data_IF_485112036945
#
_entry.id   IF_485112036945
#
_cell.length_a   1.000
_cell.length_b   1.000
_cell.length_c   1.000
_cell.angle_alpha   90.00
_cell.angle_beta   90.00
_cell.angle_gamma   90.00
#
_symmetry.space_group_name_H-M   'P 1'
#
loop_
_entity.id
_entity.type
_entity.pdbx_description
1 polymer ?
#
# COMPACT_ATOMS: atom_id res chain seq x y z
N UNK A 1 6.88 16.47 -15.23
CA UNK A 1 6.58 15.13 -14.25
C UNK A 1 6.38 13.71 -15.06
N UNK A 2 7.15 12.96 -14.47
CA UNK A 2 7.31 11.38 -15.34
C UNK A 2 6.14 10.52 -13.92
N UNK A 3 4.79 10.38 -14.98
CA UNK A 3 3.59 9.77 -14.13
C UNK A 3 3.87 8.17 -14.46
N UNK A 4 5.24 7.77 -13.61
CA UNK A 4 5.13 6.42 -13.64
C UNK A 4 5.11 5.68 -12.34
N UNK A 5 4.09 4.38 -12.53
CA UNK A 5 3.67 3.58 -10.84
C UNK A 5 4.20 2.53 -11.06
N UNK A 6 5.09 1.94 -10.58
CA UNK A 6 5.74 0.88 -9.96
C UNK A 6 4.63 0.09 -9.41
N UNK A 7 4.13 -1.02 -9.71
CA UNK A 7 3.71 -2.42 -8.78
C UNK A 7 4.65 -2.99 -8.32
N UNK A 8 4.79 -3.77 -7.19
CA UNK A 8 5.38 -4.66 -6.15
C UNK A 8 4.56 -5.92 -6.54
N UNK A 9 4.65 -7.18 -7.35
CA UNK A 9 3.94 -8.33 -6.98
C UNK A 9 4.68 -9.02 -6.44
N UNK A 10 3.91 -9.85 -5.97
CA UNK A 10 4.23 -11.33 -5.34
C UNK A 10 5.24 -11.73 -6.03
N UNK A 11 6.58 -12.51 -5.53
CA UNK A 11 7.40 -13.19 -5.71
C UNK A 11 8.65 -12.45 -7.11
N UNK A 12 9.06 -10.81 -6.55
CA UNK A 12 9.83 -10.15 -6.93
C UNK A 12 9.43 -9.67 -8.31
N UNK A 13 8.57 -10.00 -8.79
CA UNK A 13 8.13 -9.24 -10.16
C UNK A 13 7.77 -7.82 -9.99
N UNK A 14 8.14 -7.04 -10.65
CA UNK A 14 8.26 -5.54 -10.92
C UNK A 14 7.73 -5.20 -12.37
N UNK A 15 6.02 -4.13 -12.01
CA UNK A 15 5.99 -4.01 -13.31
C UNK A 15 5.79 -2.12 -13.97
N UNK A 16 6.22 -1.46 -14.54
CA UNK A 16 6.23 0.08 -14.46
C UNK A 16 5.06 0.42 -15.71
N UNK A 17 4.24 0.91 -15.53
CA UNK A 17 3.07 1.69 -16.31
C UNK A 17 2.88 3.40 -15.79
N UNK A 18 2.69 3.47 -17.12
CA UNK A 18 2.55 5.23 -17.31
C UNK A 18 1.23 5.25 -16.49
N UNK A 19 1.11 5.61 -15.06
CA UNK A 19 -0.46 6.42 -14.72
C UNK A 19 0.23 7.09 -12.98
N UNK A 20 -0.74 7.34 -12.51
CA UNK A 20 -0.68 8.19 -11.54
C UNK A 20 -1.39 7.07 -10.38
N UNK A 21 -0.98 7.44 -8.94
CA UNK A 21 -1.31 6.60 -7.89
C UNK A 21 -2.89 7.06 -7.49
N UNK A 22 -3.90 8.36 -7.82
CA UNK A 22 -5.02 8.64 -7.83
C UNK A 22 -5.92 7.98 -8.85
N UNK A 23 -5.22 7.25 -9.96
CA UNK A 23 -5.97 6.68 -11.15
C UNK A 23 -6.29 5.25 -10.17
N UNK A 24 -4.88 4.69 -9.60
CA UNK A 24 -4.97 3.50 -9.00
C UNK A 24 -5.61 2.64 -8.42
N UNK A 25 -5.93 4.05 -6.99
CA UNK A 25 -6.28 4.47 -5.77
C UNK A 25 -8.14 3.82 -5.99
N UNK A 26 -8.75 4.78 -7.62
CA UNK A 26 -10.26 4.27 -7.75
C UNK A 26 -10.43 2.94 -8.28
N UNK A 27 -9.33 2.20 -9.03
CA UNK A 27 -8.79 1.07 -10.01
C UNK A 27 -9.10 -0.02 -9.20
N UNK A 28 -8.27 0.13 -7.65
CA UNK A 28 -7.63 -1.36 -6.98
C UNK A 28 -9.08 -1.46 -6.21
N UNK A 29 -9.05 -2.76 -5.69
CA UNK A 29 -10.25 -3.32 -4.77
C UNK A 29 -10.40 -2.17 -3.53
N UNK A 30 -10.78 -1.35 -2.94
CA UNK A 30 -10.43 -0.51 -1.66
C UNK A 30 -10.79 -1.60 -0.09
N UNK A 31 -11.10 -2.62 -0.43
CA UNK A 31 -11.14 -3.41 0.20
C UNK A 31 -10.12 -4.15 0.22
N UNK A 32 -8.80 -4.04 -0.06
CA UNK A 32 -7.53 -5.04 0.04
C UNK A 32 -6.33 -3.89 -0.17
N UNK A 33 -6.75 -2.40 -0.85
CA UNK A 33 -5.78 -1.97 -1.18
C UNK A 33 -6.20 -0.25 -0.39
N UNK A 34 -4.75 0.18 -0.01
CA UNK A 34 -5.33 1.15 0.99
C UNK A 34 -3.93 1.99 0.75
N UNK A 35 -4.00 3.42 0.38
CA UNK A 35 -2.84 4.42 0.56
C UNK A 35 -2.53 4.23 1.82
N UNK A 36 -1.09 4.47 2.13
CA UNK A 36 -0.26 4.84 3.38
C UNK A 36 0.87 5.44 3.14
N UNK A 37 1.18 6.25 1.76
CA UNK A 37 1.56 7.58 2.05
C UNK A 37 1.61 8.13 0.42
N UNK A 38 1.67 9.33 0.81
CA UNK A 38 1.76 10.34 -0.59
C UNK A 38 2.09 9.58 -2.12
N UNK A 39 3.35 8.81 -2.19
CA UNK A 39 3.72 7.85 -3.32
C UNK A 39 3.40 6.65 -3.27
N UNK A 40 2.70 5.94 -2.02
CA UNK A 40 2.40 4.34 -1.40
C UNK A 40 1.19 3.92 -1.40
N UNK A 41 0.83 2.69 -2.36
CA UNK A 41 -0.39 2.44 -1.75
C UNK A 41 0.19 1.10 -1.80
N UNK A 42 -0.67 0.25 -0.88
CA UNK A 42 -0.33 -1.33 0.09
C UNK A 42 -1.61 -2.28 0.31
N UNK A 43 -1.54 -3.08 0.25
CA UNK A 43 -2.40 -4.42 -0.11
C UNK A 43 -2.30 -4.57 1.34
N UNK A 44 -3.54 -4.39 2.35
CA UNK A 44 -3.40 -4.49 3.81
C UNK A 44 -3.93 -6.20 4.16
N UNK A 45 -4.17 -6.67 3.12
CA UNK A 45 -4.70 -8.20 3.30
C UNK A 45 -3.41 -9.41 2.79
N UNK A 46 -2.84 -8.81 2.72
CA UNK A 46 -1.55 -9.86 2.20
C UNK A 46 -0.53 -9.14 3.29
N UNK A 47 -0.26 -8.24 4.27
CA UNK A 47 0.91 -7.64 5.01
C UNK A 47 0.98 -8.98 5.64
N UNK A 48 2.21 -8.91 6.16
CA UNK A 48 2.41 -10.28 7.51
C UNK A 48 2.46 -9.45 8.76
N UNK A 49 3.19 -7.96 8.65
CA UNK A 49 2.76 -7.55 9.94
C UNK A 49 2.90 -5.87 9.76
N UNK A 50 1.91 -5.15 10.55
CA UNK A 50 2.47 -3.71 10.90
C UNK A 50 3.16 -3.58 12.06
N UNK A 51 4.03 -2.37 12.73
CA UNK A 51 5.26 -2.05 13.16
C UNK A 51 5.68 -0.82 13.30
N UNK A 52 6.35 0.37 13.83
CA UNK A 52 6.89 1.37 13.75
C UNK A 52 6.56 2.13 12.55
N UNK A 53 4.72 2.13 12.60
CA UNK A 53 4.95 2.99 11.17
C UNK A 53 5.13 2.52 9.81
N UNK A 54 5.66 1.00 9.52
CA UNK A 54 5.51 0.51 8.18
C UNK A 54 4.69 -1.17 8.12
N UNK A 55 4.73 -1.36 7.33
CA UNK A 55 3.85 -2.50 6.44
C UNK A 55 5.00 -3.38 6.11
N UNK A 56 4.76 -4.51 6.57
CA UNK A 56 6.04 -5.40 6.39
C UNK A 56 5.12 -6.75 5.15
N UNK A 57 6.52 -6.63 4.57
CA UNK A 57 6.27 -7.89 3.34
C UNK A 57 6.98 -8.85 3.23
N UNK A 58 7.64 -10.00 4.75
CA UNK A 58 8.42 -10.71 3.80
C UNK A 58 9.93 -9.74 4.65
N UNK A 59 10.73 -9.86 3.88
CA UNK A 59 11.56 -9.20 3.56
C UNK A 59 11.52 -7.16 3.55
N UNK A 60 10.62 -7.03 2.83
CA UNK A 60 9.95 -5.71 1.99
C UNK A 60 9.02 -5.20 3.03
N UNK A 61 9.74 -3.65 3.62
CA UNK A 61 9.27 -2.85 4.24
C UNK A 61 8.75 -1.36 3.77
N UNK A 62 7.86 -1.48 3.77
CA UNK A 62 7.03 0.21 3.41
C UNK A 62 6.55 1.29 4.11
N UNK A 63 7.10 2.80 4.30
CA UNK A 63 6.62 3.58 5.49
C UNK A 63 5.43 4.02 5.11
N UNK A 64 4.61 4.19 6.49
CA UNK A 64 3.61 4.89 6.56
C UNK A 64 3.87 6.30 7.01
N UNK A 65 3.09 7.38 6.36
CA UNK A 65 3.34 8.91 6.42
C UNK A 65 2.35 8.85 7.63
N UNK A 66 2.49 9.69 8.46
CA UNK A 66 2.05 10.13 9.65
C UNK A 66 0.39 10.70 9.49
N UNK A 67 0.21 11.19 7.89
CA UNK A 67 -0.71 11.82 7.55
C UNK A 67 -2.21 10.71 7.50
N UNK A 68 -1.71 9.13 6.86
CA UNK A 68 -2.25 8.23 6.65
C UNK A 68 -2.11 7.33 7.94
N UNK A 69 -1.58 7.36 9.12
CA UNK A 69 -1.75 6.31 10.11
C UNK A 69 -2.90 5.69 10.44
N UNK A 70 -3.87 6.69 10.66
CA UNK A 70 -5.18 6.30 11.67
C UNK A 70 -5.90 5.55 10.16
N UNK A 71 -5.88 6.14 9.12
CA UNK A 71 -6.94 5.31 8.61
C UNK A 71 -6.52 3.89 8.10
N UNK A 72 -5.07 4.05 7.78
CA UNK A 72 -4.26 2.45 7.80
C UNK A 72 -4.69 1.63 9.36
N UNK A 73 -4.63 2.12 10.36
CA UNK A 73 -4.96 1.10 11.63
C UNK A 73 -6.53 0.77 11.62
N UNK A 74 -7.36 1.76 11.23
CA UNK A 74 -8.28 1.58 11.65
C UNK A 74 -8.85 0.31 10.43
N UNK A 75 -8.29 0.53 8.84
CA UNK A 75 -8.79 -0.83 8.24
C UNK A 75 -8.09 -1.60 8.67
N UNK A 76 -7.28 -1.86 9.51
CA UNK A 76 -6.65 -3.02 9.64
C UNK A 76 -7.17 -3.70 10.94
N UNK A 77 -7.86 -3.54 11.83
CA UNK A 77 -8.79 -3.02 12.80
C UNK A 77 -10.13 -3.68 12.56
N UNK A 78 -10.45 -3.21 11.40
CA UNK A 78 -11.86 -3.77 10.67
C UNK A 78 -11.89 -5.06 9.92
N UNK A 79 -10.50 -5.73 9.39
CA UNK A 79 -10.11 -6.38 8.74
C UNK A 79 -10.00 -7.82 9.45
N UNK A 80 -9.38 -7.80 10.59
CA UNK A 80 -8.73 -8.58 11.98
C UNK A 80 -9.70 -9.30 13.10
N UNK A 81 -10.96 -8.03 13.21
CA UNK A 81 -12.10 -8.63 13.68
C UNK A 81 -12.84 -9.77 13.01
#
# INVERSE_FOLDING_TARGET
>A
MNDYVRFHLTQGRKVTTFSNLKRLESRLPRQQFKRIHRSFIANLCRMDSIGHMRIYYGETSIPISDSYKDAVYQFVNSHLA
#
